data_IF_002337563591
#
_entry.id   IF_002337563591
#
_cell.length_a   1.000
_cell.length_b   1.000
_cell.length_c   1.000
_cell.angle_alpha   90.00
_cell.angle_beta   90.00
_cell.angle_gamma   90.00
#
_symmetry.space_group_name_H-M   'P 1'
#
loop_
_entity.id
_entity.type
_entity.pdbx_description
1 polymer ?
#
# COMPACT_ATOMS: atom_id res chain seq x y z
N UNK A 1 25.17 -94.59 -69.79
CA UNK A 1 25.26 -92.90 -70.28
C UNK A 1 25.19 -92.18 -69.31
N UNK A 2 25.76 -90.58 -69.58
CA UNK A 2 26.30 -89.80 -69.06
C UNK A 2 24.59 -89.05 -69.08
N UNK A 3 24.18 -88.76 -67.29
CA UNK A 3 23.52 -87.20 -67.19
C UNK A 3 24.11 -86.67 -65.77
N UNK A 4 24.42 -85.46 -65.98
CA UNK A 4 24.84 -84.23 -65.39
C UNK A 4 24.33 -84.27 -64.22
N UNK A 5 25.19 -83.96 -63.28
CA UNK A 5 24.67 -83.06 -61.82
C UNK A 5 23.99 -81.83 -62.24
N UNK A 6 22.60 -81.23 -61.98
CA UNK A 6 21.94 -80.02 -62.42
C UNK A 6 21.89 -80.03 -60.35
N UNK A 7 22.24 -78.86 -59.98
CA UNK A 7 22.02 -78.28 -58.76
C UNK A 7 20.84 -77.81 -57.93
N UNK A 8 20.33 -77.94 -57.14
CA UNK A 8 19.25 -77.67 -56.29
C UNK A 8 18.33 -78.17 -54.87
N UNK A 9 19.82 -78.25 -54.20
CA UNK A 9 19.08 -78.10 -53.05
C UNK A 9 18.59 -76.46 -52.77
N UNK A 10 17.93 -76.24 -52.98
CA UNK A 10 17.00 -75.39 -53.25
C UNK A 10 17.06 -74.56 -51.08
N UNK A 11 18.06 -73.21 -51.36
CA UNK A 11 17.52 -72.47 -50.48
C UNK A 11 16.68 -72.43 -49.49
N UNK A 12 15.41 -72.39 -50.01
CA UNK A 12 13.80 -72.05 -49.59
C UNK A 12 13.31 -73.35 -48.61
N UNK A 13 13.41 -74.26 -48.21
CA UNK A 13 12.85 -75.30 -48.01
C UNK A 13 13.18 -75.31 -46.38
N UNK A 14 14.64 -74.97 -46.11
CA UNK A 14 15.22 -75.19 -44.61
C UNK A 14 15.06 -73.82 -44.56
N UNK A 15 14.90 -72.62 -45.18
CA UNK A 15 14.61 -71.38 -44.89
C UNK A 15 13.38 -71.28 -43.97
N UNK A 16 12.05 -71.89 -44.59
CA UNK A 16 10.81 -72.15 -44.19
C UNK A 16 10.64 -72.33 -43.23
N UNK A 17 11.09 -73.86 -42.75
CA UNK A 17 11.46 -74.18 -41.26
C UNK A 17 11.93 -74.08 -40.27
N UNK A 18 13.24 -73.16 -40.99
CA UNK A 18 13.92 -72.78 -39.50
C UNK A 18 12.74 -71.22 -39.56
N UNK A 19 12.02 -70.71 -40.36
CA UNK A 19 11.57 -69.18 -39.89
C UNK A 19 10.33 -69.72 -38.73
N UNK A 20 9.83 -71.05 -39.40
CA UNK A 20 8.34 -71.32 -38.35
C UNK A 20 9.46 -71.89 -37.02
N UNK A 21 10.29 -72.53 -36.78
CA UNK A 21 10.76 -73.07 -35.29
C UNK A 21 11.18 -71.52 -34.73
N UNK A 22 11.62 -70.07 -35.85
CA UNK A 22 12.57 -69.09 -34.74
C UNK A 22 11.07 -68.16 -34.62
N UNK A 23 9.89 -68.58 -34.90
CA UNK A 23 8.62 -68.12 -34.80
C UNK A 23 7.72 -68.70 -33.71
N UNK A 24 8.25 -70.36 -33.46
CA UNK A 24 7.51 -70.81 -32.21
C UNK A 24 8.58 -70.64 -30.81
N UNK A 25 9.86 -70.64 -31.69
CA UNK A 25 10.68 -69.52 -30.62
C UNK A 25 10.49 -68.63 -29.77
N UNK A 26 10.05 -67.67 -30.82
CA UNK A 26 9.84 -66.03 -29.86
C UNK A 26 8.23 -66.13 -29.28
N UNK A 27 7.26 -66.56 -29.31
CA UNK A 27 6.53 -66.81 -29.27
C UNK A 27 6.26 -67.58 -27.38
N UNK A 28 7.38 -68.88 -27.62
CA UNK A 28 7.86 -69.65 -26.39
C UNK A 28 8.41 -68.15 -25.32
N UNK A 29 9.22 -67.60 -26.02
CA UNK A 29 10.03 -66.46 -25.27
C UNK A 29 9.12 -65.29 -24.46
N UNK A 30 7.97 -64.97 -25.54
CA UNK A 30 6.84 -64.32 -24.80
C UNK A 30 5.72 -64.45 -24.21
N UNK A 31 6.07 -65.96 -24.15
CA UNK A 31 4.89 -67.13 -23.01
C UNK A 31 5.78 -66.79 -22.17
N UNK A 32 6.63 -67.28 -21.76
CA UNK A 32 7.74 -67.98 -20.82
C UNK A 32 8.06 -66.15 -20.06
N UNK A 33 8.24 -64.88 -20.45
CA UNK A 33 8.21 -63.67 -20.35
C UNK A 33 7.08 -62.99 -19.33
N UNK A 34 5.85 -63.56 -20.32
CA UNK A 34 4.69 -63.21 -19.38
C UNK A 34 4.23 -63.95 -18.25
N UNK A 35 4.00 -65.16 -18.32
CA UNK A 35 4.58 -65.96 -17.01
C UNK A 35 5.15 -65.56 -15.83
N UNK A 36 6.50 -64.51 -16.17
CA UNK A 36 7.43 -64.05 -15.27
C UNK A 36 6.97 -63.04 -14.62
N UNK A 37 6.79 -61.91 -15.85
CA UNK A 37 6.01 -61.09 -15.30
C UNK A 37 4.87 -61.37 -14.28
N UNK A 38 3.95 -62.16 -14.77
CA UNK A 38 2.64 -62.57 -14.13
C UNK A 38 3.17 -62.77 -12.78
N UNK A 39 3.81 -63.98 -12.63
CA UNK A 39 4.32 -64.24 -11.42
C UNK A 39 5.15 -63.17 -10.31
N UNK A 40 5.76 -62.47 -10.83
CA UNK A 40 6.59 -60.81 -10.28
C UNK A 40 5.24 -59.95 -9.89
N UNK A 41 4.57 -59.69 -10.40
CA UNK A 41 3.60 -58.83 -10.00
C UNK A 41 2.18 -60.11 -8.90
N UNK A 42 2.00 -60.94 -8.95
CA UNK A 42 2.00 -61.87 -7.53
C UNK A 42 2.57 -61.88 -6.51
N UNK A 43 3.63 -61.75 -6.47
CA UNK A 43 4.99 -61.91 -5.35
C UNK A 43 4.72 -60.68 -5.20
N UNK A 44 4.85 -59.36 -5.76
CA UNK A 44 5.00 -58.35 -5.10
C UNK A 44 3.73 -57.73 -4.17
N UNK A 45 2.45 -58.05 -4.94
CA UNK A 45 1.36 -58.12 -4.02
C UNK A 45 1.07 -58.87 -3.18
N UNK A 46 1.71 -59.86 -3.25
CA UNK A 46 1.75 -60.75 -2.05
C UNK A 46 2.28 -60.68 -0.82
N UNK A 47 3.77 -59.49 -1.34
CA UNK A 47 4.96 -59.32 -0.85
C UNK A 47 3.61 -57.82 0.42
N UNK A 48 3.45 -57.14 -0.72
CA UNK A 48 3.09 -55.51 0.23
C UNK A 48 1.41 -56.22 1.00
N UNK A 49 0.98 -57.17 0.72
CA UNK A 49 -0.64 -57.86 1.27
C UNK A 49 0.45 -58.38 3.14
N UNK A 50 1.75 -58.70 2.90
CA UNK A 50 2.36 -59.70 4.49
C UNK A 50 2.77 -58.32 4.66
N UNK A 51 3.56 -57.17 4.05
CA UNK A 51 4.12 -56.19 4.77
C UNK A 51 2.96 -55.06 5.40
N UNK A 52 2.31 -55.13 4.76
CA UNK A 52 0.73 -54.32 5.65
C UNK A 52 0.06 -55.13 6.76
N UNK A 53 -0.47 -56.02 6.19
CA UNK A 53 -0.36 -56.61 7.74
C UNK A 53 0.57 -57.25 8.57
N UNK A 54 1.42 -57.28 8.80
CA UNK A 54 2.46 -56.97 9.46
C UNK A 54 2.61 -55.56 10.19
N UNK A 55 2.76 -54.20 9.43
CA UNK A 55 2.59 -52.91 10.06
C UNK A 55 1.44 -53.14 11.01
N UNK A 56 0.51 -53.56 10.21
CA UNK A 56 -1.46 -53.51 11.13
C UNK A 56 -1.35 -54.21 12.52
N UNK A 57 -0.43 -55.14 12.79
CA UNK A 57 -0.32 -56.36 13.65
C UNK A 57 0.68 -55.06 14.71
N UNK A 58 1.93 -54.70 14.30
CA UNK A 58 2.47 -53.67 15.27
C UNK A 58 1.79 -52.83 15.97
N UNK A 59 1.00 -51.74 15.02
CA UNK A 59 0.11 -51.01 15.59
C UNK A 59 -0.84 -51.83 16.34
N UNK A 60 -1.44 -52.42 16.58
CA UNK A 60 -2.64 -53.51 17.17
C UNK A 60 -1.69 -53.57 18.43
N UNK A 61 -0.69 -54.14 18.26
CA UNK A 61 0.18 -54.60 19.76
C UNK A 61 0.45 -53.12 20.42
N UNK A 62 1.30 -51.97 19.62
CA UNK A 62 0.79 -51.05 20.01
C UNK A 62 -0.19 -50.08 21.14
N UNK A 63 -1.28 -50.71 20.50
CA UNK A 63 -2.81 -50.17 20.90
C UNK A 63 -3.23 -51.00 22.04
N UNK A 64 -3.18 -51.89 22.65
CA UNK A 64 -3.33 -53.26 23.51
C UNK A 64 -1.98 -53.21 24.24
N UNK A 65 -0.86 -52.55 23.68
CA UNK A 65 0.21 -52.26 25.23
C UNK A 65 -0.40 -51.48 25.59
N UNK A 66 -0.81 -50.02 25.18
CA UNK A 66 -1.39 -48.82 25.50
C UNK A 66 -2.53 -49.20 26.41
N UNK A 67 -3.93 -49.84 26.18
CA UNK A 67 -4.93 -50.12 26.78
C UNK A 67 -4.91 -50.76 27.99
N UNK A 68 -3.65 -51.46 28.16
CA UNK A 68 -3.69 -52.72 29.08
C UNK A 68 -2.82 -51.62 30.43
N UNK A 69 -1.57 -50.95 29.82
CA UNK A 69 -1.30 -49.78 30.86
C UNK A 69 -2.18 -49.00 31.26
N UNK A 70 -3.66 -48.95 31.14
CA UNK A 70 -4.42 -48.02 31.64
C UNK A 70 -5.84 -48.54 32.11
N UNK A 71 -6.37 -49.74 31.55
CA UNK A 71 -7.17 -50.84 32.59
C UNK A 71 -6.27 -51.56 33.58
N UNK A 72 -6.84 -51.28 34.86
CA UNK A 72 -6.12 -51.06 35.94
C UNK A 72 -6.76 -52.43 36.75
N UNK A 73 -8.10 -52.27 36.79
CA UNK A 73 -8.95 -53.70 36.95
C UNK A 73 -9.33 -55.31 35.99
N UNK A 74 -8.26 -54.95 34.70
CA UNK A 74 -8.14 -56.37 33.70
C UNK A 74 -9.50 -56.37 33.66
N UNK A 75 -10.39 -55.93 33.64
CA UNK A 75 -11.67 -56.42 32.93
C UNK A 75 -11.64 -56.14 31.22
N UNK A 76 -10.81 -55.92 30.64
CA UNK A 76 -11.08 -55.72 29.06
C UNK A 76 -11.52 -54.18 29.05
N UNK A 77 -11.94 -53.67 29.63
CA UNK A 77 -12.57 -52.18 29.29
C UNK A 77 -12.53 -51.09 30.42
N UNK A 78 -11.89 -50.18 29.50
CA UNK A 78 -12.09 -48.46 29.99
C UNK A 78 -13.08 -48.37 30.46
N UNK A 79 -12.76 -47.98 32.20
CA UNK A 79 -14.19 -47.17 32.81
C UNK A 79 -13.77 -45.78 32.60
N UNK A 80 -14.42 -44.98 33.27
CA UNK A 80 -14.61 -43.44 33.35
C UNK A 80 -13.76 -42.78 33.76
N UNK A 81 -13.05 -43.65 35.11
CA UNK A 81 -11.82 -42.64 35.70
C UNK A 81 -10.67 -43.23 34.85
N UNK A 82 -10.69 -44.35 34.04
CA UNK A 82 -9.41 -44.87 33.21
C UNK A 82 -9.33 -43.95 31.96
N UNK A 83 -10.48 -43.63 31.76
CA UNK A 83 -10.42 -42.91 30.40
C UNK A 83 -10.13 -41.45 30.78
N UNK A 84 -10.49 -41.30 31.61
CA UNK A 84 -10.04 -39.71 32.72
C UNK A 84 -8.37 -39.36 32.69
N UNK A 85 -7.61 -40.95 33.28
CA UNK A 85 -6.20 -40.88 33.39
C UNK A 85 -5.82 -40.95 32.45
N UNK A 86 -6.23 -41.64 31.27
CA UNK A 86 -5.78 -41.82 29.35
C UNK A 86 -5.66 -40.78 29.13
N UNK A 87 -6.43 -39.69 29.15
CA UNK A 87 -6.54 -38.39 28.44
C UNK A 87 -5.49 -37.59 28.86
N UNK A 88 -5.50 -37.40 30.58
CA UNK A 88 -4.26 -36.84 31.01
C UNK A 88 -2.77 -37.82 30.87
N UNK A 89 -2.89 -38.54 31.46
CA UNK A 89 -1.44 -39.36 30.74
C UNK A 89 -0.92 -39.19 29.57
N UNK A 90 -2.01 -39.72 28.74
CA UNK A 90 -1.16 -39.83 26.88
C UNK A 90 -1.44 -38.27 26.04
N UNK A 91 -2.46 -37.52 26.66
CA UNK A 91 -3.03 -36.07 25.82
C UNK A 91 -2.64 -34.99 26.71
N UNK A 92 -2.12 -34.77 27.61
CA UNK A 92 -2.15 -34.20 28.63
C UNK A 92 -3.19 -33.18 29.04
N UNK A 93 -3.99 -33.86 28.90
CA UNK A 93 -5.67 -33.05 28.05
C UNK A 93 -6.40 -33.82 29.71
N UNK A 94 -7.66 -32.28 30.37
CA UNK A 94 -8.81 -32.66 31.37
C UNK A 94 -9.80 -32.70 30.45
N UNK A 95 -10.16 -33.67 30.00
CA UNK A 95 -11.75 -34.10 29.18
C UNK A 95 -12.67 -33.18 30.01
N UNK A 96 -13.23 -32.27 29.45
CA UNK A 96 -14.67 -31.79 30.24
C UNK A 96 -15.89 -33.13 30.21
N UNK A 97 -16.67 -33.11 31.02
CA UNK A 97 -17.83 -33.94 31.53
C UNK A 97 -18.55 -33.84 30.43
N UNK A 98 -18.84 -33.04 29.78
CA UNK A 98 -19.90 -32.65 28.78
C UNK A 98 -19.61 -34.02 27.47
N UNK A 99 -18.08 -33.58 27.11
CA UNK A 99 -17.15 -34.60 26.21
C UNK A 99 -17.28 -36.02 26.36
N UNK A 100 -16.56 -36.17 28.36
CA UNK A 100 -17.09 -37.55 28.55
C UNK A 100 -18.27 -38.58 28.46
N UNK A 101 -19.68 -37.61 28.74
CA UNK A 101 -20.98 -38.08 28.65
C UNK A 101 -21.02 -38.24 27.01
N UNK A 102 -21.11 -37.64 26.03
CA UNK A 102 -21.13 -37.42 24.43
C UNK A 102 -19.50 -38.81 24.72
N UNK A 103 -18.43 -38.92 24.70
CA UNK A 103 -18.11 -40.44 24.52
C UNK A 103 -18.53 -41.95 24.92
N UNK A 104 -18.94 -41.61 26.40
CA UNK A 104 -20.20 -42.36 26.87
C UNK A 104 -21.23 -42.74 25.83
N UNK A 105 -22.10 -42.03 25.64
CA UNK A 105 -23.24 -42.11 24.39
C UNK A 105 -22.94 -42.94 23.37
N UNK A 106 -21.63 -42.78 22.57
CA UNK A 106 -21.51 -42.91 21.22
C UNK A 106 -19.97 -44.46 21.67
N UNK A 107 -19.32 -44.60 22.37
CA UNK A 107 -18.17 -45.20 22.52
C UNK A 107 -18.75 -47.08 23.45
N UNK A 108 -19.34 -46.86 24.30
CA UNK A 108 -20.31 -47.98 25.21
C UNK A 108 -21.48 -48.20 24.69
N UNK A 109 -21.78 -49.74 24.63
CA UNK A 109 -22.68 -50.33 24.19
C UNK A 109 -23.67 -50.30 25.20
N UNK A 110 -24.99 -50.76 24.95
CA UNK A 110 -25.93 -50.37 26.22
C UNK A 110 -25.49 -51.79 26.99
N UNK A 111 -25.60 -51.78 27.99
CA UNK A 111 -25.54 -52.87 28.95
C UNK A 111 -23.91 -52.84 29.60
N UNK A 112 -22.84 -52.14 28.48
CA UNK A 112 -21.78 -52.33 29.31
C UNK A 112 -21.01 -50.89 30.11
N UNK A 113 -20.45 -51.72 31.26
CA UNK A 113 -19.57 -49.97 31.64
C UNK A 113 -18.03 -49.79 31.30
N UNK A 114 -17.73 -49.80 30.15
CA UNK A 114 -16.48 -49.61 29.72
C UNK A 114 -16.39 -49.52 28.56
N UNK A 115 -15.07 -49.04 27.85
CA UNK A 115 -14.82 -49.22 26.19
C UNK A 115 -13.91 -50.14 25.91
N UNK A 116 -14.48 -51.06 25.54
CA UNK A 116 -13.75 -51.81 24.74
C UNK A 116 -12.44 -51.64 23.76
N UNK A 117 -11.48 -52.64 23.93
CA UNK A 117 -10.16 -52.10 22.81
C UNK A 117 -10.65 -52.41 21.09
N UNK A 118 -11.48 -52.89 21.00
CA UNK A 118 -12.17 -52.79 19.81
C UNK A 118 -12.87 -51.16 19.32
N UNK A 119 -13.03 -50.58 20.35
CA UNK A 119 -13.33 -49.23 20.23
C UNK A 119 -12.71 -48.01 20.88
N UNK A 120 -11.08 -48.44 21.00
CA UNK A 120 -10.10 -47.87 21.77
C UNK A 120 -9.66 -46.62 20.94
N UNK A 121 -9.73 -47.20 19.37
CA UNK A 121 -9.73 -46.06 18.70
C UNK A 121 -10.58 -44.79 18.56
N UNK A 122 -11.36 -45.44 18.29
CA UNK A 122 -12.29 -44.63 18.74
C UNK A 122 -12.51 -43.30 19.69
N UNK A 123 -12.00 -44.08 20.70
CA UNK A 123 -11.84 -43.45 22.05
C UNK A 123 -10.72 -42.14 21.64
N UNK A 124 -9.59 -42.38 21.22
CA UNK A 124 -8.64 -41.52 20.43
C UNK A 124 -8.74 -40.12 19.95
N UNK A 125 -9.91 -40.70 18.65
CA UNK A 125 -10.55 -39.60 17.77
C UNK A 125 -11.30 -38.87 18.76
N UNK A 126 -12.14 -39.34 19.73
CA UNK A 126 -13.12 -38.53 20.62
C UNK A 126 -12.62 -37.38 21.61
N UNK A 127 -11.38 -38.00 22.06
CA UNK A 127 -10.40 -37.21 22.63
C UNK A 127 -10.12 -35.99 22.09
N UNK A 128 -9.59 -36.31 20.79
CA UNK A 128 -8.88 -35.80 20.23
C UNK A 128 -10.03 -34.28 19.53
N UNK A 129 -11.20 -34.99 19.26
CA UNK A 129 -12.27 -33.86 18.55
C UNK A 129 -12.36 -32.81 20.02
N UNK A 130 -12.36 -32.76 20.95
CA UNK A 130 -13.04 -32.86 22.47
C UNK A 130 -11.81 -31.85 22.78
N UNK A 131 -10.42 -31.88 22.09
CA UNK A 131 -9.18 -31.19 22.36
C UNK A 131 -9.37 -30.12 21.42
N UNK A 132 -9.74 -30.13 20.12
CA UNK A 132 -10.20 -29.44 19.24
C UNK A 132 -11.26 -28.79 19.48
N UNK A 133 -12.43 -29.03 19.95
CA UNK A 133 -13.34 -28.11 20.49
C UNK A 133 -12.71 -27.39 21.73
N UNK A 134 -12.47 -27.67 22.36
CA UNK A 134 -12.16 -26.30 23.67
C UNK A 134 -11.01 -25.67 22.98
N UNK A 135 -10.08 -26.13 22.63
CA UNK A 135 -9.07 -24.82 21.76
C UNK A 135 -9.90 -23.90 20.55
N UNK A 136 -10.71 -24.28 19.64
CA UNK A 136 -11.90 -23.96 19.12
C UNK A 136 -12.75 -22.66 20.07
N UNK A 137 -13.08 -23.15 20.86
CA UNK A 137 -13.59 -22.63 22.05
C UNK A 137 -12.84 -21.35 22.31
N UNK A 138 -11.62 -21.26 22.70
CA UNK A 138 -10.74 -20.49 23.05
C UNK A 138 -10.71 -19.10 22.02
N UNK A 139 -10.38 -20.17 20.69
CA UNK A 139 -10.09 -19.09 19.51
C UNK A 139 -10.94 -18.60 18.85
N UNK A 140 -12.31 -18.87 19.21
CA UNK A 140 -13.25 -18.17 18.95
C UNK A 140 -13.76 -17.10 20.08
N UNK A 141 -13.44 -17.42 20.86
CA UNK A 141 -13.53 -16.15 22.19
C UNK A 141 -12.49 -14.98 21.94
N UNK A 142 -11.36 -15.31 21.92
CA UNK A 142 -10.03 -14.40 21.21
C UNK A 142 -10.47 -13.89 20.45
N UNK A 143 -11.20 -14.07 19.16
CA UNK A 143 -11.44 -13.52 17.38
C UNK A 143 -12.34 -12.83 18.31
N UNK A 144 -13.53 -12.91 18.94
CA UNK A 144 -14.73 -12.58 18.83
C UNK A 144 -14.64 -10.95 19.74
N UNK A 145 -13.70 -11.49 20.85
CA UNK A 145 -13.17 -10.08 21.51
C UNK A 145 -12.53 -9.21 20.87
N UNK A 146 -11.74 -9.46 19.95
CA UNK A 146 -10.60 -9.08 18.66
C UNK A 146 -11.96 -8.06 18.26
N UNK A 147 -12.62 -8.81 17.43
CA UNK A 147 -13.55 -8.45 16.37
C UNK A 147 -14.49 -7.01 17.14
N UNK A 148 -15.00 -7.51 17.97
CA UNK A 148 -15.53 -6.80 19.31
C UNK A 148 -14.91 -4.77 19.25
N UNK A 149 -13.56 -5.39 19.90
CA UNK A 149 -12.60 -4.56 19.86
C UNK A 149 -11.97 -3.52 18.95
N UNK A 150 -11.65 -4.54 17.88
CA UNK A 150 -11.55 -3.44 16.69
C UNK A 150 -12.88 -2.90 15.98
N UNK A 151 -14.31 -3.00 16.17
CA UNK A 151 -14.95 -2.73 15.89
C UNK A 151 -15.33 -1.30 16.47
N UNK A 152 -15.53 -1.41 17.85
CA UNK A 152 -15.31 -0.42 18.36
C UNK A 152 -14.24 1.17 18.29
N UNK A 153 -12.85 0.36 17.84
CA UNK A 153 -12.00 1.77 17.40
C UNK A 153 -12.18 1.79 16.06
N UNK A 154 -12.60 1.25 15.49
CA UNK A 154 -12.82 1.55 13.91
C UNK A 154 -14.19 2.66 13.84
N UNK A 155 -15.07 2.64 14.87
CA UNK A 155 -16.21 3.49 14.84
C UNK A 155 -15.52 4.91 15.25
N UNK A 156 -14.57 4.38 16.00
CA UNK A 156 -13.97 5.97 16.54
C UNK A 156 -12.63 6.47 15.58
N UNK A 157 -12.37 5.84 14.98
CA UNK A 157 -11.53 6.42 13.96
C UNK A 157 -12.19 6.99 12.56
N UNK A 158 -13.39 6.39 12.41
CA UNK A 158 -14.80 6.98 11.59
C UNK A 158 -14.86 8.11 12.20
N UNK A 159 -15.14 8.83 13.37
CA UNK A 159 -15.94 9.78 13.58
C UNK A 159 -15.04 10.96 14.03
N UNK A 160 -13.60 10.65 14.24
CA UNK A 160 -12.48 11.09 13.83
C UNK A 160 -12.02 11.30 12.36
N UNK A 161 -12.07 10.67 11.45
CA UNK A 161 -11.57 11.20 10.29
C UNK A 161 -12.65 12.25 9.57
N UNK A 162 -14.68 11.68 10.12
CA UNK A 162 -15.78 12.85 9.88
C UNK A 162 -15.45 14.08 10.60
N UNK A 163 -14.45 14.44 11.53
CA UNK A 163 -14.46 15.70 11.90
C UNK A 163 -13.32 16.22 10.97
N UNK A 164 -12.48 15.58 11.00
CA UNK A 164 -10.93 16.07 9.91
C UNK A 164 -11.44 16.69 8.34
N UNK A 165 -12.64 15.42 7.97
CA UNK A 165 -13.24 16.15 6.97
C UNK A 165 -13.61 17.19 7.07
N UNK A 166 -14.65 17.53 7.85
CA UNK A 166 -15.19 18.75 8.21
C UNK A 166 -14.03 19.92 8.45
N UNK A 167 -13.20 19.79 8.89
CA UNK A 167 -12.09 21.06 8.77
C UNK A 167 -11.14 21.19 7.40
N UNK A 168 -11.07 19.89 6.74
CA UNK A 168 -10.58 20.24 5.31
C UNK A 168 -11.83 20.61 4.54
N UNK A 169 -13.26 20.13 4.74
CA UNK A 169 -14.27 21.02 3.80
C UNK A 169 -13.91 22.88 4.15
N UNK A 170 -13.84 23.50 5.85
CA UNK A 170 -13.84 24.61 5.63
C UNK A 170 -12.11 25.50 5.08
N UNK A 171 -11.43 24.34 5.53
CA UNK A 171 -9.89 24.88 4.17
C UNK A 171 -10.38 25.15 2.91
N UNK A 172 -10.82 23.87 2.11
CA UNK A 172 -10.82 23.91 0.96
C UNK A 172 -11.94 24.92 0.39
N UNK A 173 -12.86 25.83 1.43
CA UNK A 173 -13.68 26.98 0.86
C UNK A 173 -12.55 28.35 1.34
N UNK A 174 -11.75 28.13 2.29
CA UNK A 174 -11.01 29.42 2.13
C UNK A 174 -9.73 29.45 0.71
N UNK A 175 -9.35 28.02 0.55
CA UNK A 175 -8.56 28.08 -0.64
C UNK A 175 -9.37 28.43 -1.74
N UNK A 176 -10.60 28.38 -1.57
CA UNK A 176 -11.67 28.68 -3.03
C UNK A 176 -11.55 30.21 -2.83
N UNK A 177 -12.09 30.67 -1.76
CA UNK A 177 -11.72 32.23 -1.80
C UNK A 177 -10.55 32.98 -2.86
N UNK A 178 -9.47 32.79 -2.12
CA UNK A 178 -8.01 32.71 -2.54
C UNK A 178 -7.79 32.36 -3.75
N UNK A 179 -8.20 31.57 -4.40
CA UNK A 179 -8.26 31.11 -5.82
C UNK A 179 -8.90 32.35 -6.77
N UNK A 180 -10.17 33.02 -6.55
CA UNK A 180 -11.23 34.05 -7.11
C UNK A 180 -10.13 35.22 -7.04
N UNK A 181 -9.56 35.24 -5.65
CA UNK A 181 -8.79 36.62 -5.66
C UNK A 181 -7.48 36.63 -6.87
N UNK A 182 -6.82 35.83 -6.65
CA UNK A 182 -5.68 35.57 -7.75
C UNK A 182 -6.09 35.19 -8.92
N UNK A 183 -7.52 34.77 -9.50
CA UNK A 183 -7.67 34.76 -10.75
C UNK A 183 -7.72 35.95 -11.95
N UNK A 184 -8.04 37.05 -11.39
CA UNK A 184 -8.33 38.62 -11.99
C UNK A 184 -6.78 39.23 -12.16
N UNK A 185 -6.08 38.63 -11.49
CA UNK A 185 -4.68 39.68 -11.21
C UNK A 185 -4.05 39.42 -12.19
N UNK A 186 -3.66 38.83 -13.11
CA UNK A 186 -3.30 38.79 -14.49
C UNK A 186 -3.84 39.70 -15.65
N UNK A 187 -5.35 40.33 -15.34
CA UNK A 187 -5.50 41.09 -16.10
C UNK A 187 -5.87 42.82 -15.48
N UNK A 188 -5.60 43.05 -14.05
CA UNK A 188 -5.47 44.55 -13.17
C UNK A 188 -4.40 44.62 -13.37
N UNK A 189 -3.41 43.46 -13.68
CA UNK A 189 -1.81 43.73 -13.70
C UNK A 189 -1.75 45.01 -14.96
N UNK A 190 -2.32 45.28 -16.15
CA UNK A 190 -2.16 45.96 -17.05
C UNK A 190 -2.92 47.13 -16.88
N UNK A 191 -4.14 47.31 -16.05
CA UNK A 191 -4.56 48.33 -15.69
C UNK A 191 -4.41 49.15 -14.41
N UNK A 192 -4.21 48.37 -13.64
CA UNK A 192 -3.91 48.82 -12.10
C UNK A 192 -2.58 49.94 -12.04
N UNK A 193 -2.57 50.79 -11.14
CA UNK A 193 -1.28 51.93 -10.79
C UNK A 193 -0.51 50.65 -9.88
N UNK A 194 0.83 51.17 -9.62
CA UNK A 194 1.73 50.26 -9.41
C UNK A 194 1.40 50.56 -7.68
N UNK A 195 1.07 51.89 -7.09
CA UNK A 195 0.52 51.55 -5.63
C UNK A 195 -0.43 50.76 -5.09
N UNK A 196 -1.53 50.56 -5.99
CA UNK A 196 -2.65 49.61 -5.69
C UNK A 196 -2.70 47.92 -6.18
N UNK A 197 -1.34 47.67 -7.16
CA UNK A 197 -0.74 46.53 -7.75
C UNK A 197 0.18 45.59 -6.60
N UNK A 198 0.76 46.59 -5.27
CA UNK A 198 1.38 46.20 -4.45
C UNK A 198 0.77 45.84 -3.31
N UNK A 199 0.25 47.15 -3.27
CA UNK A 199 -1.25 46.67 -1.84
C UNK A 199 -2.33 45.74 -2.11
N UNK A 200 -2.52 45.57 -3.16
CA UNK A 200 -3.71 43.98 -3.57
C UNK A 200 -2.50 42.61 -3.62
N UNK A 201 -1.30 43.11 -3.90
CA UNK A 201 -0.80 41.44 -4.09
C UNK A 201 0.03 41.46 -2.10
N UNK A 202 0.01 42.23 -1.15
CA UNK A 202 0.64 41.99 0.44
C UNK A 202 -1.09 41.70 0.49
N UNK A 203 -2.24 41.94 0.40
CA UNK A 203 -3.48 41.37 0.49
C UNK A 203 -3.17 40.00 0.29
N UNK A 204 -3.05 40.17 -0.96
CA UNK A 204 -3.41 38.11 -1.46
C UNK A 204 -2.63 37.61 -0.71
N UNK A 205 -1.45 37.57 -0.90
CA UNK A 205 -0.20 36.91 0.11
C UNK A 205 -0.89 36.44 1.38
N UNK A 206 -1.32 37.52 2.24
CA UNK A 206 -1.66 37.32 3.63
C UNK A 206 -2.43 36.39 3.65
N UNK A 207 -3.70 36.31 2.66
CA UNK A 207 -4.62 35.29 2.27
C UNK A 207 -4.26 34.03 2.20
N UNK A 208 -2.84 34.07 1.16
CA UNK A 208 -2.30 32.53 1.03
C UNK A 208 -1.60 32.24 1.94
N UNK A 209 -0.99 33.06 3.02
CA UNK A 209 -0.23 32.67 4.27
C UNK A 209 -1.70 32.02 5.17
N UNK A 210 -2.66 32.83 5.74
CA UNK A 210 -3.37 32.32 6.16
C UNK A 210 -4.06 30.55 5.64
N UNK A 211 -4.62 30.86 4.45
CA UNK A 211 -5.14 29.55 3.54
C UNK A 211 -3.84 28.44 4.23
N UNK A 212 -2.57 28.56 4.11
CA UNK A 212 -1.35 27.69 4.19
C UNK A 212 -1.60 27.43 5.42
N UNK A 213 -1.50 28.03 6.33
CA UNK A 213 -1.50 27.79 8.12
C UNK A 213 -2.64 26.67 8.18
N UNK A 214 -3.75 27.14 7.59
CA UNK A 214 -5.14 26.31 7.80
C UNK A 214 -4.80 24.92 7.47
N UNK A 215 -4.76 24.90 6.18
CA UNK A 215 -3.96 23.75 5.56
C UNK A 215 -2.98 22.67 6.25
N UNK A 216 -1.99 23.12 6.91
CA UNK A 216 -0.86 22.59 7.68
C UNK A 216 -1.68 22.55 8.76
N UNK A 217 -2.19 22.66 9.44
CA UNK A 217 -3.34 22.54 10.72
C UNK A 217 -3.89 21.23 10.46
N UNK A 218 -4.92 21.19 9.45
CA UNK A 218 -5.51 20.28 8.99
C UNK A 218 -4.87 19.16 8.87
N UNK A 219 -3.34 18.84 8.02
CA UNK A 219 -2.99 17.87 8.02
C UNK A 219 -2.02 17.37 9.29
N UNK A 220 -1.84 17.76 9.87
CA UNK A 220 -1.26 17.81 11.17
C UNK A 220 -2.21 17.21 12.00
N UNK A 221 -3.89 17.29 12.28
CA UNK A 221 -4.63 16.40 12.68
C UNK A 221 -4.76 15.54 12.20
N UNK A 222 -4.70 15.20 10.81
CA UNK A 222 -4.87 13.40 10.55
C UNK A 222 -3.60 12.85 10.47
N UNK A 223 -2.13 13.28 10.80
CA UNK A 223 -1.16 12.89 11.13
C UNK A 223 -1.20 12.15 12.90
N UNK A 224 -2.13 12.72 13.36
CA UNK A 224 -2.09 12.57 14.75
C UNK A 224 -3.46 11.44 15.21
N UNK A 225 -4.28 11.34 14.25
CA UNK A 225 -5.32 10.24 13.96
C UNK A 225 -4.53 8.75 13.95
N UNK A 226 -2.98 8.59 13.63
CA UNK A 226 -2.73 7.54 13.48
C UNK A 226 -1.58 7.39 14.67
N UNK A 227 -1.23 8.37 15.86
CA UNK A 227 -1.18 7.99 17.16
C UNK A 227 -1.69 7.63 17.66
N UNK A 228 -1.44 6.95 19.01
CA UNK A 228 -2.20 5.92 20.49
C UNK A 228 -2.61 4.80 20.33
N UNK A 229 -2.85 4.32 18.71
CA UNK A 229 -3.20 2.47 18.42
C UNK A 229 -2.50 1.59 19.39
N UNK A 230 -3.12 1.03 20.10
CA UNK A 230 -2.63 -0.35 20.69
C UNK A 230 -2.10 -1.09 19.56
N UNK A 231 -0.91 -1.65 20.21
CA UNK A 231 0.01 -2.08 19.56
C UNK A 231 -0.06 -3.59 18.78
N UNK A 232 -0.74 -4.36 19.75
CA UNK A 232 -2.37 -5.57 19.10
C UNK A 232 -3.11 -5.48 17.84
N UNK A 233 -3.25 -3.80 17.46
CA UNK A 233 -3.99 -3.66 16.35
C UNK A 233 -3.51 -2.89 15.55
N UNK A 234 -2.39 -1.76 15.83
CA UNK A 234 -1.58 -1.21 15.21
C UNK A 234 -2.13 -1.40 13.46
N UNK A 235 -1.35 -2.56 13.15
CA UNK A 235 -1.80 -2.98 11.41
C UNK A 235 -3.12 -3.10 10.49
N UNK A 236 -4.28 -3.41 11.50
CA UNK A 236 -5.08 -3.54 11.17
C UNK A 236 -6.00 -1.91 10.84
N UNK A 237 -5.74 -1.25 12.32
CA UNK A 237 -6.60 -0.17 12.35
C UNK A 237 -5.48 1.16 11.17
N UNK A 238 -4.49 0.57 11.33
CA UNK A 238 -3.31 1.73 10.08
C UNK A 238 -4.26 1.58 9.07
N UNK A 239 -4.08 0.79 8.37
CA UNK A 239 -4.77 0.00 7.07
C UNK A 239 -6.12 0.48 7.20
N UNK A 240 -7.21 0.56 8.10
CA UNK A 240 -8.45 1.39 7.86
C UNK A 240 -8.34 2.48 8.22
N UNK A 241 -7.47 2.89 8.96
CA UNK A 241 -7.65 5.01 8.53
C UNK A 241 -6.86 4.92 7.38
N UNK A 242 -6.12 5.19 6.82
CA UNK A 242 -5.08 5.18 5.61
C UNK A 242 -6.20 5.20 4.50
N UNK A 243 -7.54 4.16 4.51
CA UNK A 243 -8.34 3.52 3.56
C UNK A 243 -9.47 4.97 3.51
N UNK A 244 -9.91 5.30 4.96
CA UNK A 244 -10.29 6.28 5.14
C UNK A 244 -10.05 7.55 5.03
N UNK A 245 -8.97 7.78 5.10
CA UNK A 245 -8.61 9.19 5.30
C UNK A 245 -7.44 9.45 3.71
N UNK A 246 -7.55 8.61 3.05
CA UNK A 246 -7.36 8.67 1.69
C UNK A 246 -7.81 9.69 0.43
N UNK A 247 -9.29 9.94 0.65
CA UNK A 247 -9.86 10.80 0.07
C UNK A 247 -9.61 12.18 1.01
N UNK A 248 -9.44 12.49 2.14
CA UNK A 248 -8.75 13.63 2.49
C UNK A 248 -7.38 13.62 2.23
N UNK A 249 -6.45 12.62 2.20
CA UNK A 249 -5.10 12.99 1.87
C UNK A 249 -4.79 13.51 0.49
N UNK A 250 -6.06 12.81 -0.79
CA UNK A 250 -6.52 13.31 -2.26
C UNK A 250 -6.22 14.69 -2.16
N UNK A 251 -7.28 15.34 -1.37
CA UNK A 251 -8.23 16.70 -1.44
C UNK A 251 -7.05 17.25 -0.92
N UNK A 252 -6.57 17.35 0.21
CA UNK A 252 -5.23 18.14 0.84
C UNK A 252 -4.06 18.33 -0.35
N UNK A 253 -3.82 17.20 -1.04
CA UNK A 253 -2.45 17.20 -2.30
C UNK A 253 -3.15 18.21 -3.10
N UNK A 254 -4.72 18.08 -3.37
CA UNK A 254 -4.92 19.67 -4.54
C UNK A 254 -4.92 21.08 -3.72
N UNK A 255 -5.52 21.15 -2.76
CA UNK A 255 -5.22 22.48 -2.11
C UNK A 255 -3.77 22.77 -2.22
N UNK A 256 -2.77 22.05 -1.76
CA UNK A 256 -1.62 22.56 -1.73
C UNK A 256 -1.33 22.71 -3.17
N UNK A 257 -1.61 22.45 -4.20
CA UNK A 257 -1.41 22.56 -5.68
C UNK A 257 -1.93 23.71 -5.99
N UNK A 258 -3.21 24.32 -5.81
CA UNK A 258 -3.69 25.48 -5.85
C UNK A 258 -3.19 26.49 -5.00
N UNK A 259 -3.26 26.26 -3.34
CA UNK A 259 -1.83 27.53 -3.30
C UNK A 259 -0.73 27.48 -3.59
N UNK A 260 -0.04 26.86 -4.19
CA UNK A 260 1.22 26.93 -4.99
C UNK A 260 1.02 27.64 -6.46
N UNK A 261 -0.17 27.29 -7.04
CA UNK A 261 -0.24 28.65 -7.95
C UNK A 261 -0.77 29.64 -8.04
N UNK A 262 -1.40 29.83 -6.77
CA UNK A 262 -2.05 31.31 -6.23
C UNK A 262 -0.83 32.17 -5.99
N UNK A 263 0.11 31.25 -5.16
CA UNK A 263 1.27 32.07 -4.63
C UNK A 263 2.18 32.26 -6.23
N UNK A 264 2.22 31.70 -6.80
CA UNK A 264 2.86 32.03 -8.27
C UNK A 264 2.24 33.10 -9.01
N UNK A 265 1.10 33.01 -8.73
CA UNK A 265 0.61 34.25 -9.61
C UNK A 265 0.29 35.30 -9.06
N UNK A 266 0.61 35.54 -7.34
CA UNK A 266 0.79 36.81 -6.35
C UNK A 266 1.98 37.65 -6.54
N UNK A 267 3.19 36.18 -6.99
CA UNK A 267 4.56 36.69 -7.10
C UNK A 267 4.62 37.03 -8.47
N UNK A 268 4.04 36.90 -9.69
CA UNK A 268 4.33 36.91 -10.29
C UNK A 268 3.21 38.72 -11.32
N UNK A 269 2.47 38.88 -10.44
CA UNK A 269 1.69 40.29 -9.59
C UNK A 269 2.53 41.43 -9.71
N UNK A 270 3.62 40.92 -8.99
CA UNK A 270 4.71 41.89 -8.15
C UNK A 270 5.66 42.02 -8.77
N UNK A 271 5.98 40.84 -9.78
CA UNK A 271 7.14 41.61 -10.71
C UNK A 271 6.29 42.40 -12.06
N UNK A 272 5.05 42.28 -12.07
CA UNK A 272 4.73 43.05 -13.05
C UNK A 272 4.50 44.62 -12.62
N UNK A 273 4.43 44.76 -11.17
CA UNK A 273 4.32 45.89 -10.67
C UNK A 273 5.49 46.65 -10.71
N UNK A 274 7.28 45.78 -10.35
CA UNK A 274 8.04 46.08 -11.29
C UNK A 274 8.52 46.55 -11.71
N UNK A 275 8.42 45.66 -12.83
CA UNK A 275 8.61 46.37 -14.99
C UNK A 275 8.08 47.48 -14.91
N UNK A 276 6.60 47.45 -14.32
CA UNK A 276 6.20 48.49 -14.62
C UNK A 276 6.90 50.20 -14.10
N UNK A 277 7.65 49.84 -12.83
CA UNK A 277 7.94 50.92 -12.28
C UNK A 277 8.87 51.54 -12.73
N UNK A 278 10.17 50.24 -13.45
CA UNK A 278 11.58 50.27 -14.25
C UNK A 278 10.62 51.67 -15.45
N UNK A 279 9.47 50.61 -16.35
CA UNK A 279 9.22 51.52 -17.52
C UNK A 279 8.92 52.78 -17.87
N UNK A 280 7.61 53.19 -16.25
CA UNK A 280 7.74 54.32 -15.75
C UNK A 280 8.64 55.52 -15.35
N UNK A 281 9.93 54.85 -14.46
CA UNK A 281 11.36 55.88 -14.57
C UNK A 281 11.82 56.26 -15.94
N UNK A 282 12.24 54.87 -16.42
CA UNK A 282 12.43 55.79 -18.01
C UNK A 282 11.98 56.39 -18.86
N UNK A 283 10.53 56.67 -18.61
CA UNK A 283 9.88 57.37 -18.93
C UNK A 283 10.48 58.91 -18.33
N UNK A 284 9.91 58.89 -17.66
CA UNK A 284 9.94 60.06 -16.62
C UNK A 284 11.63 60.82 -16.74
N UNK A 285 12.62 59.85 -16.66
CA UNK A 285 14.04 60.56 -16.95
C UNK A 285 14.43 60.61 -18.13
N UNK A 286 13.96 59.85 -19.70
CA UNK A 286 14.06 60.62 -21.26
C UNK A 286 12.79 61.77 -21.18
N UNK A 287 12.20 62.26 -20.19
CA UNK A 287 11.47 63.77 -20.32
C UNK A 287 12.06 64.84 -19.53
N UNK A 288 12.71 64.38 -18.34
CA UNK A 288 13.85 65.20 -17.14
C UNK A 288 14.78 65.31 -18.24
N UNK A 289 15.56 64.08 -19.13
CA UNK A 289 16.65 64.71 -20.14
C UNK A 289 16.26 65.75 -21.38
N UNK A 290 15.56 65.76 -21.83
CA UNK A 290 14.54 66.33 -23.19
C UNK A 290 14.03 67.71 -22.78
N UNK A 291 13.79 67.93 -21.39
CA UNK A 291 13.91 69.26 -20.94
C UNK A 291 15.18 69.84 -20.72
N UNK A 292 15.61 69.19 -19.87
CA UNK A 292 17.52 69.91 -19.60
C UNK A 292 18.00 70.38 -20.67
N UNK A 293 17.85 69.38 -22.06
CA UNK A 293 18.62 70.07 -23.45
C UNK A 293 17.51 71.02 -24.06
N UNK A 294 16.19 71.06 -24.03
CA UNK A 294 15.58 72.36 -24.48
C UNK A 294 16.11 73.62 -23.34
N UNK A 295 16.34 73.42 -22.35
CA UNK A 295 17.05 74.40 -21.57
C UNK A 295 18.22 75.00 -21.72
N UNK A 296 19.52 74.04 -22.35
CA UNK A 296 20.64 74.08 -22.73
C UNK A 296 20.29 74.53 -23.66
N UNK A 297 19.98 74.04 -24.45
CA UNK A 297 19.56 74.75 -26.48
C UNK A 297 19.20 76.25 -26.15
N UNK A 298 18.07 76.66 -25.28
CA UNK A 298 17.32 77.79 -24.96
C UNK A 298 18.27 79.04 -24.70
N UNK A 299 19.29 78.50 -23.91
CA UNK A 299 20.24 79.36 -23.04
C UNK A 299 21.29 79.47 -23.71
N UNK A 300 21.66 78.66 -24.44
CA UNK A 300 22.57 78.33 -25.23
C UNK A 300 23.87 77.58 -24.07
N UNK A 301 23.74 76.93 -23.17
CA UNK A 301 24.63 76.74 -21.92
C UNK A 301 25.41 75.77 -22.67
N UNK A 302 26.83 75.87 -22.24
CA UNK A 302 27.77 74.38 -21.92
C UNK A 302 27.41 73.61 -21.41
N UNK A 303 27.87 72.40 -21.24
CA UNK A 303 27.77 71.48 -20.13
C UNK A 303 28.26 71.63 -19.05
N UNK A 304 28.85 72.41 -19.16
CA UNK A 304 29.43 72.56 -17.38
C UNK A 304 28.98 73.50 -16.87
N UNK A 305 27.98 74.67 -17.75
CA UNK A 305 27.58 75.85 -17.48
C UNK A 305 26.03 75.39 -16.81
N UNK A 306 25.69 74.24 -17.61
CA UNK A 306 24.04 73.69 -17.06
C UNK A 306 24.09 72.72 -15.92
N UNK A 307 25.40 72.59 -15.75
CA UNK A 307 25.99 71.36 -14.41
C UNK A 307 25.28 72.89 -13.07
N UNK A 308 26.39 73.82 -13.67
CA UNK A 308 26.39 74.78 -12.70
C UNK A 308 24.78 75.58 -12.44
N UNK A 309 24.24 75.51 -13.15
CA UNK A 309 22.87 76.06 -13.13
C UNK A 309 21.88 75.14 -12.39
N UNK A 310 22.00 73.82 -12.14
CA UNK A 310 21.30 72.75 -11.57
C UNK A 310 21.50 72.70 -10.03
N UNK A 311 23.14 72.90 -9.82
CA UNK A 311 24.29 73.06 -8.50
C UNK A 311 24.16 74.09 -8.25
N UNK A 312 23.09 73.88 -7.17
CA UNK A 312 22.68 75.78 -6.69
C UNK A 312 24.03 75.91 -5.70
N UNK A 313 23.95 75.47 -4.55
CA UNK A 313 25.24 75.46 -3.63
C UNK A 313 26.78 75.38 -4.02
N UNK A 314 26.91 75.03 -4.99
CA UNK A 314 28.47 75.15 -5.51
C UNK A 314 29.11 73.72 -5.29
N UNK A 315 28.45 72.83 -4.80
CA UNK A 315 29.23 71.86 -4.09
C UNK A 315 30.02 70.75 -5.19
N UNK A 316 29.35 71.31 -6.14
CA UNK A 316 30.32 70.29 -7.24
C UNK A 316 29.20 68.88 -7.40
N UNK A 317 28.22 68.52 -6.49
CA UNK A 317 27.30 67.49 -6.79
C UNK A 317 26.07 68.05 -7.65
N UNK A 318 25.34 67.47 -7.76
CA UNK A 318 23.69 67.45 -8.05
C UNK A 318 22.85 66.92 -6.76
N UNK A 319 22.15 67.52 -5.78
CA UNK A 319 21.48 66.75 -4.75
C UNK A 319 20.27 66.70 -5.55
N UNK A 320 19.25 65.84 -4.65
CA UNK A 320 17.96 65.90 -4.68
C UNK A 320 17.15 66.75 -4.53
N UNK A 321 17.29 67.90 -3.65
CA UNK A 321 16.44 68.96 -4.09
C UNK A 321 16.85 70.16 -4.96
N UNK A 322 18.45 70.02 -5.17
CA UNK A 322 18.62 71.14 -6.47
C UNK A 322 17.89 70.67 -7.59
N UNK A 323 17.91 69.08 -8.00
CA UNK A 323 17.20 68.48 -8.78
C UNK A 323 15.78 68.84 -9.06
N UNK A 324 14.99 68.58 -7.89
CA UNK A 324 13.46 68.69 -8.33
C UNK A 324 13.47 71.02 -7.95
N UNK A 325 14.45 71.47 -7.38
CA UNK A 325 14.24 72.60 -7.42
C UNK A 325 14.19 72.90 -9.12
N UNK A 326 15.05 72.66 -9.62
CA UNK A 326 15.30 73.07 -11.17
C UNK A 326 14.20 73.00 -12.07
N UNK A 327 13.72 71.29 -12.32
CA UNK A 327 12.34 71.33 -12.67
C UNK A 327 11.27 71.79 -12.38
N UNK A 328 11.08 72.18 -10.71
CA UNK A 328 9.96 73.10 -10.18
C UNK A 328 10.19 74.55 -10.84
N UNK A 329 11.66 75.12 -10.93
CA UNK A 329 11.57 76.62 -11.61
C UNK A 329 11.70 77.06 -13.17
N UNK A 330 12.03 75.62 -13.75
CA UNK A 330 12.28 75.92 -15.35
C UNK A 330 10.62 75.18 -16.36
N UNK A 331 10.98 75.77 -17.18
CA UNK A 331 9.84 75.82 -18.35
C UNK A 331 9.98 74.47 -18.67
N UNK A 332 8.71 73.92 -18.66
CA UNK A 332 8.53 72.40 -19.04
C UNK A 332 7.75 72.52 -20.28
N UNK A 333 7.23 72.98 -20.59
CA UNK A 333 6.79 72.99 -21.55
C UNK A 333 7.46 73.08 -22.95
N UNK A 334 8.33 72.17 -23.89
CA UNK A 334 9.25 71.46 -24.83
C UNK A 334 8.20 71.87 -25.90
N UNK A 335 8.78 73.19 -26.82
CA UNK A 335 8.00 73.69 -27.81
C UNK A 335 9.55 73.19 -28.91
N UNK A 336 8.94 72.14 -29.96
CA UNK A 336 9.90 71.90 -31.29
C UNK A 336 10.71 73.38 -31.75
N UNK A 337 12.46 73.41 -31.64
CA UNK A 337 13.15 74.45 -31.92
C UNK A 337 13.44 73.49 -32.82
N UNK A 338 12.95 74.60 -34.24
CA UNK A 338 13.81 73.88 -35.31
C UNK A 338 15.24 74.30 -35.05
N UNK A 339 15.96 73.34 -35.63
CA UNK A 339 17.27 73.30 -35.39
C UNK A 339 17.53 73.60 -36.82
N UNK A 340 18.30 74.75 -37.50
CA UNK A 340 18.98 75.41 -38.22
C UNK A 340 20.37 74.98 -38.44
#
# INVERSE_FOLDING_TARGET
EMKDPNPATAPGDQATETKKFLAALVQRINECTRASEEVTIQAEGTKEKAVRRAAAREKLEELEARFERYDKDADDMLSRREVLAYARGHFKFTLPEEALDAIWRHLVDEGHRGVRLDRFHWLNIAIGVARERTRDVKRRSSREEKERVLKELKAEIQDNVKEAAKAVDEADRYVSKVEKQVQPLTSKARTMAIPDMIELADDTDAMISEAKALAGDVRAQLDRLSEGFDERYVTDLKAFLNTEAKQLEIRMGRMDSRLSRATNLSCRFREQAGRKRVVELERLRIAAAKVLRYVQSLKRLSNEELFELVDADGDGEISEPEFLNFFETTDKDVKEVDLE
#
